data_IF_816772774176
#
_entry.id   IF_816772774176
#
_cell.length_a   1.000
_cell.length_b   1.000
_cell.length_c   1.000
_cell.angle_alpha   90.00
_cell.angle_beta   90.00
_cell.angle_gamma   90.00
#
_symmetry.space_group_name_H-M   'P 1'
#
loop_
_entity.id
_entity.type
_entity.pdbx_description
1 polymer ?
#
# COMPACT_ATOMS: atom_id res chain seq x y z
N UNK A 1 16.11 34.05 39.94
CA UNK A 1 16.76 32.77 39.87
C UNK A 1 16.25 31.56 39.77
N UNK A 2 16.10 30.29 39.40
CA UNK A 2 15.19 29.31 39.90
C UNK A 2 13.84 29.18 39.53
N UNK A 3 13.06 28.82 38.53
CA UNK A 3 12.11 28.24 38.06
C UNK A 3 12.02 26.54 37.95
N UNK A 4 11.26 26.03 38.69
CA UNK A 4 11.73 24.67 38.77
C UNK A 4 11.53 23.99 37.24
N UNK A 5 12.07 23.01 37.06
CA UNK A 5 11.45 22.61 35.84
C UNK A 5 11.14 21.25 36.49
N UNK A 6 9.55 20.80 36.09
CA UNK A 6 8.91 19.67 35.86
C UNK A 6 9.38 18.56 34.72
N UNK A 7 10.36 17.86 35.39
CA UNK A 7 10.35 16.71 34.45
C UNK A 7 9.24 15.77 34.11
N UNK A 8 8.24 16.59 33.24
CA UNK A 8 7.09 14.82 33.17
C UNK A 8 7.37 14.04 32.03
N UNK A 9 7.83 12.74 33.26
CA UNK A 9 7.85 11.69 32.79
C UNK A 9 6.84 11.24 32.08
N UNK A 10 7.20 11.33 30.99
CA UNK A 10 6.10 10.50 29.47
C UNK A 10 6.57 8.92 29.92
N UNK A 11 5.39 8.77 31.26
CA UNK A 11 5.77 7.02 31.10
C UNK A 11 4.49 6.50 30.25
N UNK A 12 5.06 6.62 28.87
CA UNK A 12 4.25 5.98 27.54
C UNK A 12 3.79 4.95 28.28
N UNK A 13 2.38 4.48 28.63
CA UNK A 13 2.22 2.62 28.02
C UNK A 13 2.51 2.15 26.74
N UNK A 14 2.99 0.83 27.02
CA UNK A 14 3.20 0.24 25.56
C UNK A 14 1.94 0.58 24.87
N UNK A 15 2.04 1.08 23.57
CA UNK A 15 1.04 0.85 22.89
C UNK A 15 1.07 -0.27 21.75
N UNK A 16 0.62 -1.21 21.77
CA UNK A 16 0.83 -2.36 20.92
C UNK A 16 0.79 -2.31 19.80
N UNK A 17 1.74 -1.77 18.99
CA UNK A 17 2.30 -2.50 17.47
C UNK A 17 1.03 -2.30 16.56
N UNK A 18 0.20 -3.12 17.20
CA UNK A 18 -1.00 -3.17 16.55
C UNK A 18 -1.88 -2.53 16.29
N UNK A 19 -1.91 -1.53 17.30
CA UNK A 19 -3.05 -0.30 17.29
C UNK A 19 -2.23 0.85 16.52
N UNK A 20 -1.37 1.25 16.13
CA UNK A 20 -0.49 2.54 15.74
C UNK A 20 -0.70 2.29 14.21
N UNK A 21 -0.70 0.91 13.82
CA UNK A 21 -0.32 0.32 11.54
C UNK A 21 -1.47 0.03 11.45
N UNK A 22 -2.38 -0.60 12.00
CA UNK A 22 -3.88 -1.30 11.03
C UNK A 22 -4.40 0.20 10.52
N UNK A 23 -4.57 1.18 11.01
CA UNK A 23 -4.98 2.36 9.61
C UNK A 23 -4.33 3.02 9.03
N UNK A 24 -2.63 3.12 9.12
CA UNK A 24 -1.72 3.71 8.35
C UNK A 24 -2.09 3.35 6.79
N UNK A 25 -2.11 1.69 6.99
CA UNK A 25 -2.19 0.86 5.29
C UNK A 25 -3.62 0.29 5.29
N UNK A 26 -4.75 0.88 5.57
CA UNK A 26 -6.51 0.26 5.07
C UNK A 26 -6.87 0.53 3.82
N UNK A 27 -5.85 1.73 3.47
CA UNK A 27 -6.20 1.84 1.69
C UNK A 27 -5.52 0.99 0.82
N UNK A 28 -4.98 0.23 1.60
CA UNK A 28 -4.25 -0.95 1.11
C UNK A 28 -5.18 -2.23 0.41
N UNK A 29 -6.13 -2.64 1.61
CA UNK A 29 -6.61 -3.48 1.72
C UNK A 29 -7.69 -4.01 0.53
N UNK A 30 -8.07 -3.02 -0.24
CA UNK A 30 -8.85 -3.18 -1.43
C UNK A 30 -8.05 -3.69 -2.31
N UNK A 31 -6.63 -3.45 -2.89
CA UNK A 31 -5.80 -3.46 -4.08
C UNK A 31 -4.99 -4.33 -3.44
N UNK A 32 -5.03 -5.47 -1.98
CA UNK A 32 -4.94 -6.29 -1.63
C UNK A 32 -5.50 -7.53 -2.27
N UNK A 33 -6.74 -7.43 -1.91
CA UNK A 33 -7.64 -8.23 -2.29
C UNK A 33 -8.01 -8.44 -3.51
N UNK A 34 -8.51 -7.27 -4.36
CA UNK A 34 -7.78 -7.20 -5.77
C UNK A 34 -6.59 -8.22 -6.22
N UNK A 35 -5.32 -7.63 -6.16
CA UNK A 35 -4.18 -8.34 -6.30
C UNK A 35 -4.36 -9.97 -6.03
N UNK A 36 -5.01 -10.70 -4.91
CA UNK A 36 -5.55 -12.13 -4.26
C UNK A 36 -6.33 -12.79 -5.40
N UNK A 37 -7.42 -12.18 -6.05
CA UNK A 37 -8.66 -12.22 -6.56
C UNK A 37 -8.26 -12.74 -8.01
N UNK A 38 -6.92 -12.23 -8.43
CA UNK A 38 -6.35 -12.45 -9.74
C UNK A 38 -4.93 -13.28 -9.63
N UNK A 39 -4.68 -14.13 -8.48
CA UNK A 39 -3.60 -15.00 -8.40
C UNK A 39 -2.34 -14.53 -8.34
N UNK A 40 -2.44 -13.09 -8.15
CA UNK A 40 -0.83 -12.10 -8.11
C UNK A 40 -1.32 -11.94 -6.24
N UNK A 41 -2.00 -12.80 -5.13
CA UNK A 41 -1.05 -12.15 -3.96
C UNK A 41 0.07 -12.65 -3.31
N UNK A 42 0.91 -13.60 -4.28
CA UNK A 42 2.24 -13.77 -3.78
C UNK A 42 2.90 -12.88 -4.27
N UNK A 43 2.66 -11.35 -4.86
CA UNK A 43 3.74 -10.33 -4.96
C UNK A 43 3.89 -9.49 -4.35
N UNK A 44 2.36 -9.75 -3.53
CA UNK A 44 2.30 -8.93 -1.60
C UNK A 44 3.38 -9.46 -0.72
N UNK A 45 3.08 -10.63 -0.90
CA UNK A 45 4.26 -11.73 0.10
C UNK A 45 5.81 -11.26 -0.68
N UNK A 46 6.14 -11.36 -1.39
CA UNK A 46 7.46 -10.86 -2.27
C UNK A 46 7.70 -9.73 -1.94
N UNK A 47 6.84 -8.42 -2.32
CA UNK A 47 7.61 -7.08 -2.40
C UNK A 47 6.28 -6.59 -1.57
N UNK A 48 5.70 -7.19 -0.21
CA UNK A 48 5.19 -5.93 0.69
C UNK A 48 3.90 -5.19 -0.01
N UNK A 49 4.17 -3.70 0.03
CA UNK A 49 3.07 -2.36 -0.09
C UNK A 49 3.54 -1.83 -1.43
N UNK A 50 4.39 -2.30 -2.04
CA UNK A 50 4.91 -1.87 -3.10
C UNK A 50 3.95 -2.26 -4.32
N UNK A 51 3.46 -3.48 -4.40
CA UNK A 51 2.63 -3.95 -4.91
C UNK A 51 1.27 -3.53 -4.72
N UNK A 52 0.98 -2.67 -3.65
CA UNK A 52 -0.49 -2.05 -3.73
C UNK A 52 -0.44 -0.35 -4.17
N UNK A 53 0.49 -0.28 -3.60
CA UNK A 53 1.02 1.12 -4.49
C UNK A 53 0.83 1.13 -5.93
N UNK A 54 1.55 0.09 -7.10
CA UNK A 54 1.34 0.10 -7.80
C UNK A 54 0.41 -0.34 -8.50
N UNK A 55 -0.61 -0.82 -7.92
CA UNK A 55 -2.22 -1.20 -8.52
C UNK A 55 -2.94 0.20 -8.48
N UNK A 56 -2.75 0.66 -6.88
CA UNK A 56 -3.25 2.18 -6.75
C UNK A 56 -2.78 3.09 -7.49
N UNK A 57 -1.44 3.27 -8.10
CA UNK A 57 -1.10 3.92 -9.02
C UNK A 57 -1.75 3.83 -10.35
N UNK A 58 -2.33 2.58 -11.07
CA UNK A 58 -2.99 2.47 -11.90
C UNK A 58 -4.69 3.32 -11.76
N UNK A 59 -5.42 3.29 -10.76
CA UNK A 59 -6.28 4.08 -10.21
C UNK A 59 -6.07 5.54 -10.27
N UNK A 60 -4.90 5.86 -10.03
CA UNK A 60 -4.44 7.16 -10.20
C UNK A 60 -4.09 7.75 -12.04
N UNK A 61 -4.07 6.94 -12.71
CA UNK A 61 -3.93 7.22 -14.07
C UNK A 61 -2.19 6.60 -14.77
N UNK A 62 -2.12 5.92 -14.11
CA UNK A 62 -0.61 5.31 -14.41
C UNK A 62 -0.91 4.32 -15.23
N UNK A 63 0.01 4.01 -16.24
CA UNK A 63 -0.34 2.93 -17.57
C UNK A 63 0.73 1.77 -17.37
N UNK A 64 0.28 0.75 -17.50
CA UNK A 64 1.47 -0.64 -16.82
C UNK A 64 2.86 -0.59 -17.31
N UNK A 65 3.37 0.14 -18.81
CA UNK A 65 4.18 0.97 -18.40
C UNK A 65 5.01 1.28 -17.70
N UNK A 66 4.18 2.20 -16.85
CA UNK A 66 4.48 3.69 -16.16
C UNK A 66 5.03 2.32 -14.77
N UNK A 67 3.86 1.82 -14.17
CA UNK A 67 4.34 0.93 -13.24
C UNK A 67 5.34 0.58 -13.30
N UNK A 68 5.11 -0.39 -14.46
CA UNK A 68 6.22 -1.58 -14.67
C UNK A 68 7.76 -0.98 -14.13
N UNK A 69 8.39 0.41 -15.02
CA UNK A 69 9.12 1.38 -14.42
C UNK A 69 9.38 2.11 -13.21
N UNK A 70 8.56 1.97 -12.41
CA UNK A 70 8.09 2.83 -11.42
C UNK A 70 8.22 1.91 -10.36
N UNK A 71 7.92 0.66 -10.54
CA UNK A 71 8.18 0.00 -9.25
C UNK A 71 9.10 -1.39 -9.42
N UNK A 72 9.05 -1.22 -10.53
CA UNK A 72 10.29 -2.32 -11.22
C UNK A 72 9.71 -4.20 -11.18
N UNK A 73 8.69 -4.08 -12.05
CA UNK A 73 7.97 -5.36 -12.13
C UNK A 73 8.28 -5.34 -13.54
N UNK A 74 8.44 -6.49 -14.19
CA UNK A 74 8.40 -6.76 -16.41
C UNK A 74 7.01 -6.70 -16.20
N UNK A 75 7.24 -6.18 -17.74
CA UNK A 75 5.68 -5.45 -18.19
C UNK A 75 4.54 -6.45 -18.10
N UNK A 76 4.88 -7.61 -18.46
CA UNK A 76 3.29 -8.71 -18.30
C UNK A 76 3.05 -8.90 -16.98
N UNK A 77 3.72 -8.92 -15.78
CA UNK A 77 3.50 -8.56 -14.47
C UNK A 77 2.48 -7.41 -14.39
N UNK A 78 3.25 -6.19 -14.91
CA UNK A 78 2.57 -4.90 -14.45
C UNK A 78 1.16 -5.07 -15.18
N UNK A 79 1.17 -5.63 -16.59
CA UNK A 79 0.03 -5.39 -16.99
C UNK A 79 -1.15 -6.64 -15.85
N UNK A 80 -0.95 -7.55 -15.35
CA UNK A 80 -1.55 -8.26 -14.71
C UNK A 80 -1.86 -7.51 -13.52
N UNK A 81 -0.93 -6.90 -13.19
CA UNK A 81 -1.59 -5.84 -12.07
C UNK A 81 -2.66 -4.84 -12.46
N UNK A 82 -2.23 -3.72 -13.56
CA UNK A 82 -3.56 -2.99 -13.98
C UNK A 82 -4.88 -3.72 -14.14
N UNK A 83 -4.75 -4.99 -14.25
CA UNK A 83 -6.08 -5.47 -14.38
C UNK A 83 -6.46 -6.06 -13.46
N UNK A 84 -5.78 -6.47 -12.29
CA UNK A 84 -6.66 -6.59 -11.19
C UNK A 84 -6.65 -5.10 -10.06
N UNK A 85 -6.63 -4.09 -10.46
CA UNK A 85 -7.14 -2.90 -10.02
C UNK A 85 -8.09 -2.22 -10.39
N UNK A 86 -8.53 -2.78 -11.60
CA UNK A 86 -9.42 -1.90 -12.30
C UNK A 86 -10.57 -2.65 -11.46
N UNK A 87 -10.83 -3.48 -10.45
CA UNK A 87 -11.68 -4.12 -9.63
C UNK A 87 -11.87 -2.96 -8.69
N UNK A 88 -11.04 -2.33 -8.67
CA UNK A 88 -10.80 -1.14 -7.19
C UNK A 88 -11.52 0.05 -8.10
N UNK A 89 -10.71 0.61 -9.06
CA UNK A 89 -11.31 1.56 -10.09
C UNK A 89 -11.89 1.12 -11.50
N UNK A 90 -12.79 0.96 -11.92
CA UNK A 90 -13.43 0.55 -12.88
C UNK A 90 -13.62 1.24 -13.72
N UNK A 91 -13.98 2.40 -13.24
CA UNK A 91 -13.98 3.78 -14.50
C UNK A 91 -12.38 4.09 -15.04
N UNK A 92 -11.46 3.42 -14.84
CA UNK A 92 -9.93 3.82 -15.22
C UNK A 92 -9.78 2.65 -16.11
N UNK A 93 -10.92 1.76 -16.16
CA UNK A 93 -10.17 0.56 -16.82
C UNK A 93 -10.60 0.90 -19.05
N UNK A 94 -9.38 0.82 -20.11
CA UNK A 94 -9.59 1.05 -21.10
C UNK A 94 -10.45 0.97 -22.20
#
# INVERSE_FOLDING_TARGET
MSIIGALATLAGTPVSAADCCEDEFAWADPYADALRNHDLGYLIEDRGIMTALAAEAVCKGSSANGIASEYNFGLATAEQIALAAYDVCPEMKP
#
